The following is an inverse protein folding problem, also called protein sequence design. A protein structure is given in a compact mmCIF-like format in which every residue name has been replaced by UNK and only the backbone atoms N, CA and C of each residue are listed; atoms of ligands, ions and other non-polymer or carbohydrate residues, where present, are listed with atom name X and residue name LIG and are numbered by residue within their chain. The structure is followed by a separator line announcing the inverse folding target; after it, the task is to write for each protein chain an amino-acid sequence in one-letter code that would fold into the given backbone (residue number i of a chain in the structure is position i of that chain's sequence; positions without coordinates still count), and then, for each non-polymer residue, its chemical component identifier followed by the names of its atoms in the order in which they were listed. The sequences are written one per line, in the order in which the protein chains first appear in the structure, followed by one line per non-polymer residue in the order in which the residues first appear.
data_IF_540276434807
#
_entry.id   IF_540276434807
#
_cell.length_a   1.000
_cell.length_b   1.000
_cell.length_c   1.000
_cell.angle_alpha   90.00
_cell.angle_beta   90.00
_cell.angle_gamma   90.00
#
_symmetry.space_group_name_H-M   'P 1'
#
loop_
_entity.id
_entity.type
_entity.pdbx_description
1 polymer ?
#
# COMPACT_ATOMS: atom_id res chain seq x y z
N UNK A 1 3.69 17.12 60.49
CA UNK A 1 2.96 18.21 60.24
C UNK A 1 3.81 17.97 58.34
N UNK A 2 3.10 17.01 57.72
CA UNK A 2 4.11 17.20 56.69
C UNK A 2 4.04 17.75 55.53
N UNK A 3 4.81 18.27 54.93
CA UNK A 3 5.21 18.84 53.77
C UNK A 3 4.89 17.63 52.59
N UNK A 4 3.61 18.23 52.09
CA UNK A 4 3.33 17.45 50.32
C UNK A 4 3.87 18.24 49.59
N UNK A 5 5.39 17.95 49.03
CA UNK A 5 6.01 18.46 48.14
C UNK A 5 5.16 18.01 46.55
N UNK A 6 4.05 18.96 46.15
CA UNK A 6 3.66 18.57 44.53
C UNK A 6 4.77 18.74 43.67
N UNK A 7 4.55 17.58 43.08
CA UNK A 7 5.44 17.36 41.98
C UNK A 7 4.53 18.08 40.95
N UNK A 8 5.39 19.01 40.38
CA UNK A 8 5.12 20.09 39.34
C UNK A 8 5.27 18.67 38.08
N UNK A 9 3.79 18.31 37.28
CA UNK A 9 3.63 17.93 36.27
C UNK A 9 4.13 18.87 35.05
N UNK A 10 4.96 18.80 34.43
CA UNK A 10 4.81 19.41 33.01
C UNK A 10 4.16 18.86 32.25
N UNK A 11 3.04 19.96 31.96
CA UNK A 11 2.53 20.15 30.70
C UNK A 11 3.08 19.45 29.54
N UNK A 12 1.99 18.58 28.61
CA UNK A 12 2.97 18.76 27.30
C UNK A 12 3.33 19.79 26.60
N UNK A 13 4.55 19.87 26.56
CA UNK A 13 5.24 20.72 25.20
C UNK A 13 3.86 21.10 24.80
N UNK A 14 3.58 22.09 24.03
CA UNK A 14 2.44 22.99 23.04
C UNK A 14 3.28 22.36 21.76
N UNK A 15 3.12 21.39 21.01
CA UNK A 15 3.67 20.80 19.67
C UNK A 15 3.05 22.10 18.80
N UNK A 16 3.58 22.73 17.73
CA UNK A 16 3.37 23.27 16.90
C UNK A 16 1.89 22.82 15.60
N UNK A 17 1.30 24.14 15.64
CA UNK A 17 -0.28 22.98 15.24
C UNK A 17 -0.34 22.59 14.08
N UNK A 18 1.18 23.09 13.24
CA UNK A 18 1.48 22.56 12.08
C UNK A 18 2.03 20.78 12.31
N UNK A 19 2.62 20.50 13.35
CA UNK A 19 3.17 19.27 13.92
C UNK A 19 1.87 18.86 14.24
N UNK A 20 1.49 19.26 14.70
CA UNK A 20 -0.02 18.28 15.79
C UNK A 20 -0.74 17.86 14.18
N UNK A 21 -0.71 18.47 13.07
CA UNK A 21 -1.87 18.36 11.95
C UNK A 21 -0.99 16.50 11.26
N UNK A 22 0.04 17.07 11.38
CA UNK A 22 0.64 15.71 10.37
C UNK A 22 0.45 14.73 11.10
N UNK A 23 0.92 14.88 12.94
CA UNK A 23 0.49 13.40 13.18
C UNK A 23 -0.88 13.13 13.61
N UNK A 24 -2.12 14.03 13.80
CA UNK A 24 -3.54 13.46 13.33
C UNK A 24 -3.66 12.73 12.11
N UNK A 25 -3.08 13.60 10.71
CA UNK A 25 -3.12 12.45 9.75
C UNK A 25 -2.61 11.16 10.13
N UNK A 26 -1.14 10.69 10.41
CA UNK A 26 -0.56 9.04 11.06
C UNK A 26 -1.30 8.83 11.72
N UNK A 27 -1.87 9.66 12.38
CA UNK A 27 -2.85 8.80 13.57
C UNK A 27 -4.11 7.40 12.56
N UNK A 28 -5.04 8.59 11.86
CA UNK A 28 -5.48 7.78 10.69
C UNK A 28 -5.60 6.22 10.39
N UNK A 29 -3.79 6.15 10.03
CA UNK A 29 -3.89 5.20 9.41
C UNK A 29 -3.13 3.74 10.29
N UNK A 30 -3.21 3.54 11.36
CA UNK A 30 -3.01 3.11 12.54
C UNK A 30 -4.41 2.49 12.90
N UNK A 31 -5.67 2.47 12.42
CA UNK A 31 -6.83 1.86 12.92
C UNK A 31 -7.89 0.83 11.51
N UNK A 32 -6.67 0.31 10.74
CA UNK A 32 -7.11 -0.46 9.91
C UNK A 32 -6.57 -1.92 9.49
N UNK A 33 -7.91 -2.70 9.99
CA UNK A 33 -8.59 -4.37 10.58
C UNK A 33 -7.62 -5.13 9.43
N UNK A 34 -8.20 -4.40 8.14
CA UNK A 34 -8.09 -5.88 6.42
C UNK A 34 -7.56 -4.83 5.50
N UNK A 35 -7.17 -5.45 4.60
CA UNK A 35 -6.41 -4.84 3.59
C UNK A 35 -7.38 -5.19 2.32
N UNK A 36 -7.97 -4.49 1.77
CA UNK A 36 -9.14 -4.43 0.67
C UNK A 36 -8.39 -3.21 -0.26
N UNK A 37 -9.25 -3.36 -1.76
CA UNK A 37 -8.78 -2.60 -2.68
C UNK A 37 -9.56 -1.22 -2.11
N UNK A 38 -10.54 -1.00 -1.61
CA UNK A 38 -11.36 0.17 -1.30
C UNK A 38 -10.15 0.71 -0.19
N UNK A 39 -10.19 -0.22 0.97
CA UNK A 39 -8.98 0.53 2.16
C UNK A 39 -7.52 0.90 1.42
N UNK A 40 -7.28 0.76 0.36
CA UNK A 40 -5.86 1.22 -0.33
C UNK A 40 -6.15 2.51 -1.01
N UNK A 41 -7.12 2.53 -1.67
CA UNK A 41 -7.73 3.61 -2.40
C UNK A 41 -8.01 4.15 -1.57
N UNK A 42 -8.47 4.41 -0.70
CA UNK A 42 -8.62 5.27 0.86
C UNK A 42 -7.40 5.71 1.15
N UNK A 43 -6.64 5.00 1.36
CA UNK A 43 -4.93 5.00 2.36
C UNK A 43 -4.06 5.70 1.02
N UNK A 44 -4.35 5.95 -0.24
CA UNK A 44 -3.80 6.77 -1.02
C UNK A 44 -3.99 8.02 -1.21
N UNK A 45 -5.41 8.53 -0.90
CA UNK A 45 -6.39 9.43 -0.58
C UNK A 45 -5.68 10.29 0.63
N UNK A 46 -5.38 9.37 1.23
CA UNK A 46 -4.94 9.75 3.09
C UNK A 46 -3.69 10.16 2.86
N UNK A 47 -3.03 9.63 2.19
CA UNK A 47 -1.41 10.00 2.10
C UNK A 47 -1.57 11.56 0.79
N UNK A 48 -2.10 11.63 0.15
CA UNK A 48 -2.58 13.45 -0.23
C UNK A 48 -2.35 14.06 0.59
N UNK A 49 -3.40 13.71 1.54
CA UNK A 49 -3.57 15.03 2.44
C UNK A 49 -2.22 14.86 3.40
N UNK A 50 -1.91 13.82 3.98
CA UNK A 50 -0.88 13.68 5.03
C UNK A 50 0.41 14.67 4.31
N UNK A 51 0.70 14.49 3.04
CA UNK A 51 1.57 15.24 2.29
C UNK A 51 1.66 16.81 1.62
N UNK A 52 0.28 17.11 2.03
CA UNK A 52 0.11 18.19 1.86
C UNK A 52 -0.19 19.00 3.37
N UNK A 53 -0.25 18.35 4.79
CA UNK A 53 0.22 18.95 5.58
C UNK A 53 2.05 18.67 5.89
N UNK A 54 2.54 18.05 5.33
CA UNK A 54 3.51 17.98 5.23
C UNK A 54 4.75 19.34 4.44
N UNK A 55 3.66 19.12 3.32
CA UNK A 55 4.65 20.58 2.66
C UNK A 55 4.26 22.12 3.55
N UNK A 56 2.68 22.29 4.55
CA UNK A 56 2.67 23.12 5.20
C UNK A 56 3.71 23.22 6.77
N UNK A 57 3.56 21.92 7.33
CA UNK A 57 4.93 21.85 7.56
C UNK A 57 6.41 22.43 7.17
N UNK A 58 6.96 22.01 6.05
CA UNK A 58 8.03 22.26 5.98
C UNK A 58 8.42 24.09 5.33
N UNK A 59 7.12 25.11 4.98
CA UNK A 59 7.44 26.11 4.80
C UNK A 59 7.74 26.96 5.58
N UNK A 60 7.24 26.55 7.61
CA UNK A 60 8.01 27.20 8.53
C UNK A 60 9.43 26.75 8.92
N UNK A 61 9.84 25.80 8.68
CA UNK A 61 10.85 25.16 9.03
C UNK A 61 12.47 25.98 8.76
N UNK A 62 13.16 26.16 9.42
CA UNK A 62 14.64 27.29 9.49
C UNK A 62 16.25 26.46 9.01
N UNK A 63 15.72 25.16 7.93
CA UNK A 63 16.60 24.15 7.28
C UNK A 63 17.28 23.17 8.65
N UNK A 64 17.13 23.67 10.07
CA UNK A 64 17.82 22.89 11.03
C UNK A 64 17.41 21.01 11.03
N UNK A 65 18.06 19.94 10.44
CA UNK A 65 17.72 18.74 10.57
C UNK A 65 16.81 18.02 9.70
N UNK A 66 16.83 18.03 8.30
CA UNK A 66 16.00 17.37 7.29
C UNK A 66 17.20 16.28 6.36
N UNK A 67 18.70 16.58 6.08
CA UNK A 67 19.10 15.74 5.35
C UNK A 67 18.84 14.29 5.20
N UNK A 68 18.96 13.57 6.10
CA UNK A 68 17.97 12.03 5.95
C UNK A 68 17.01 11.68 4.95
N UNK A 69 15.78 13.13 5.11
CA UNK A 69 14.61 12.83 4.72
C UNK A 69 14.73 12.78 2.93
N UNK A 70 16.09 13.30 2.32
CA UNK A 70 15.79 13.47 1.37
C UNK A 70 16.10 11.96 0.37
N UNK A 71 17.13 11.32 1.09
CA UNK A 71 17.46 9.37 0.73
C UNK A 71 16.36 8.64 1.01
N UNK A 72 15.30 8.97 1.95
CA UNK A 72 13.90 8.66 2.06
C UNK A 72 12.88 9.01 1.01
N UNK A 73 13.14 10.05 0.63
CA UNK A 73 12.08 10.60 -0.72
C UNK A 73 12.44 9.72 -1.97
N UNK A 74 14.02 9.47 -2.58
CA UNK A 74 13.94 8.98 -3.51
C UNK A 74 13.79 7.46 -3.38
N UNK A 75 13.93 6.51 -2.41
CA UNK A 75 13.51 5.14 -2.36
C UNK A 75 11.63 5.44 -2.25
N UNK A 76 11.61 6.14 -1.82
CA UNK A 76 9.76 6.18 -2.44
C UNK A 76 9.24 6.03 -3.55
N UNK A 77 10.15 7.24 -4.03
CA UNK A 77 10.10 7.63 -5.56
C UNK A 77 10.00 6.53 -6.29
N UNK A 78 11.31 5.58 -6.09
CA UNK A 78 11.64 4.28 -6.80
C UNK A 78 10.56 3.07 -6.75
N UNK A 79 10.08 3.09 -5.11
CA UNK A 79 9.08 2.03 -5.19
C UNK A 79 7.19 2.58 -5.56
N UNK A 80 7.27 3.94 -5.77
CA UNK A 80 6.09 4.33 -7.15
C UNK A 80 6.34 4.08 -8.27
N UNK A 81 7.53 4.28 -8.98
CA UNK A 81 7.85 3.71 -10.12
C UNK A 81 7.96 2.04 -10.03
N UNK A 82 7.94 1.31 -9.50
CA UNK A 82 7.82 0.06 -9.66
C UNK A 82 6.30 -0.46 -9.40
N UNK A 83 5.41 0.14 -8.39
CA UNK A 83 4.23 -0.30 -8.26
C UNK A 83 3.34 0.17 -9.21
N UNK A 84 3.63 1.69 -10.18
CA UNK A 84 3.06 1.96 -11.60
C UNK A 84 3.26 0.62 -12.31
N UNK A 85 4.76 0.34 -12.91
CA UNK A 85 4.31 -0.42 -13.62
C UNK A 85 3.79 -1.77 -13.40
N UNK A 86 3.97 -2.15 -12.62
CA UNK A 86 3.36 -3.16 -11.90
C UNK A 86 1.55 -3.01 -12.16
N UNK A 87 1.51 -2.12 -11.98
CA UNK A 87 -0.30 -1.68 -11.93
C UNK A 87 -0.87 -1.75 -13.54
N UNK A 88 0.29 -1.03 -14.25
CA UNK A 88 0.35 -0.89 -15.87
C UNK A 88 0.03 -2.35 -16.39
N UNK A 89 1.25 -2.99 -16.01
CA UNK A 89 1.09 -4.55 -16.91
C UNK A 89 0.21 -5.39 -16.37
N UNK A 90 -0.65 -5.49 -15.17
CA UNK A 90 -1.73 -6.14 -14.51
C UNK A 90 -2.77 -5.95 -15.32
N UNK A 91 -3.12 -4.22 -15.65
CA UNK A 91 -4.30 -4.30 -15.56
C UNK A 91 -4.20 -4.41 -17.79
N UNK A 92 -3.09 -4.19 -18.35
CA UNK A 92 -2.83 -4.66 -19.62
C UNK A 92 -3.26 -6.21 -19.59
N UNK A 93 -2.37 -7.31 -18.82
CA UNK A 93 -2.88 -8.47 -19.05
C UNK A 93 -4.31 -8.55 -18.63
N UNK A 94 -5.10 -7.95 -17.98
CA UNK A 94 -6.40 -8.17 -18.11
C UNK A 94 -7.38 -8.09 -18.90
N UNK A 95 -7.00 -6.65 -19.62
CA UNK A 95 -7.86 -6.32 -20.49
C UNK A 95 -7.13 -7.38 -22.11
N UNK A 96 -6.35 -7.66 -22.09
CA UNK A 96 -5.59 -8.64 -22.86
C UNK A 96 -6.83 -9.94 -23.16
N UNK A 97 -6.60 -10.69 -21.81
CA UNK A 97 -7.53 -11.54 -21.53
C UNK A 97 -8.75 -11.16 -21.45
N UNK A 98 -9.51 -10.14 -21.30
CA UNK A 98 -11.22 -9.64 -21.74
C UNK A 98 -11.52 -9.98 -23.25
N UNK A 99 -10.00 -9.27 -23.93
CA UNK A 99 -10.22 -9.68 -25.13
C UNK A 99 -9.87 -10.77 -26.08
N UNK A 100 -9.26 -11.67 -25.50
CA UNK A 100 -9.29 -13.00 -25.68
C UNK A 100 -10.45 -13.75 -25.69
N UNK A 101 -10.78 -13.40 -24.33
CA UNK A 101 -12.34 -14.21 -24.13
C UNK A 101 -13.19 -13.99 -25.03
N UNK A 102 -13.65 -12.97 -25.07
CA UNK A 102 -14.82 -11.99 -26.30
C UNK A 102 -14.28 -12.64 -27.54
N UNK A 103 -13.22 -12.55 -28.15
CA UNK A 103 -12.56 -13.26 -29.29
C UNK A 103 -13.16 -14.95 -29.35
N UNK A 104 -13.22 -15.42 -28.47
CA UNK A 104 -13.34 -16.78 -28.29
C UNK A 104 -11.50 -17.58 -28.27
N UNK A 105 -10.51 -16.64 -28.90
CA UNK A 105 -9.58 -17.10 -28.53
C UNK A 105 -9.32 -17.52 -26.66
N UNK A 106 -8.28 -18.55 -26.66
CA UNK A 106 -7.56 -19.31 -25.56
C UNK A 106 -6.03 -18.54 -24.77
N UNK A 107 -6.27 -17.24 -24.68
CA UNK A 107 -4.77 -16.54 -24.70
C UNK A 107 -4.48 -17.22 -23.07
N UNK A 108 -5.15 -17.57 -22.85
CA UNK A 108 -5.56 -17.65 -21.48
C UNK A 108 -3.92 -18.15 -20.51
N UNK A 109 -3.06 -18.79 -20.68
CA UNK A 109 -2.02 -19.07 -20.94
C UNK A 109 -1.40 -17.66 -20.41
N UNK A 110 -1.30 -16.48 -21.28
CA UNK A 110 -0.38 -15.43 -21.77
C UNK A 110 -0.41 -14.82 -20.46
N UNK A 111 -1.92 -14.45 -19.90
CA UNK A 111 -2.46 -13.92 -18.56
C UNK A 111 -1.65 -14.42 -17.44
N UNK A 112 -1.42 -16.24 -17.36
CA UNK A 112 -0.96 -16.62 -16.17
C UNK A 112 0.52 -16.62 -16.40
N UNK A 113 1.24 -16.28 -17.38
CA UNK A 113 2.81 -15.75 -17.42
C UNK A 113 3.23 -14.20 -17.21
N UNK A 114 1.98 -13.19 -17.70
CA UNK A 114 2.57 -12.12 -17.06
C UNK A 114 2.20 -11.90 -15.97
N UNK A 115 1.25 -12.89 -15.39
CA UNK A 115 0.92 -12.62 -13.80
C UNK A 115 1.87 -13.41 -12.63
N UNK A 116 2.33 -14.02 -13.30
CA UNK A 116 3.42 -14.81 -12.66
C UNK A 116 5.17 -14.24 -12.90
N UNK A 117 5.24 -13.04 -13.64
CA UNK A 117 6.21 -12.30 -14.15
C UNK A 117 5.89 -10.97 -13.22
N UNK A 118 5.00 -10.17 -13.15
CA UNK A 118 4.39 -9.32 -12.00
C UNK A 118 4.82 -10.31 -10.84
N UNK A 119 3.97 -10.82 -9.80
CA UNK A 119 4.19 -11.79 -9.15
C UNK A 119 5.56 -11.28 -8.64
N UNK A 120 6.59 -12.11 -10.00
CA UNK A 120 8.24 -11.71 -8.73
C UNK A 120 8.43 -10.64 -9.17
N UNK A 121 8.58 -9.12 -9.57
CA UNK A 121 8.57 -8.47 -9.46
C UNK A 121 8.47 -7.60 -8.06
N UNK A 122 6.75 -7.96 -7.52
CA UNK A 122 6.38 -7.45 -6.43
C UNK A 122 7.05 -8.28 -5.20
N UNK A 123 7.35 -9.44 -6.09
CA UNK A 123 8.06 -10.32 -4.14
C UNK A 123 9.72 -9.97 -3.94
N UNK A 124 10.29 -9.49 -5.11
CA UNK A 124 11.72 -8.55 -5.37
C UNK A 124 11.79 -7.42 -4.72
N UNK A 125 10.74 -6.90 -5.11
CA UNK A 125 10.98 -5.11 -4.40
C UNK A 125 10.05 -5.14 -3.02
N UNK A 126 8.85 -6.04 -2.55
CA UNK A 126 8.90 -6.62 -1.25
C UNK A 126 10.08 -6.69 -0.51
N UNK A 127 11.01 -7.77 -1.04
CA UNK A 127 12.22 -8.19 -0.55
C UNK A 127 13.10 -7.45 -0.03
N UNK A 128 13.62 -6.77 -1.24
CA UNK A 128 14.18 -5.19 -0.95
C UNK A 128 13.89 -4.10 0.22
N UNK A 129 12.42 -3.89 0.17
CA UNK A 129 12.20 -3.29 1.33
C UNK A 129 12.52 -3.61 2.61
N UNK A 130 12.56 -5.10 2.96
CA UNK A 130 12.31 -5.59 4.14
C UNK A 130 13.96 -5.79 4.72
N UNK A 131 14.94 -5.74 3.48
CA UNK A 131 16.48 -5.53 4.03
C UNK A 131 16.90 -4.28 4.24
N UNK A 132 16.49 -3.29 3.65
CA UNK A 132 16.68 -2.15 3.73
C UNK A 132 16.23 -0.93 5.15
N UNK A 133 15.41 -1.63 5.62
CA UNK A 133 15.01 -1.60 7.85
C UNK A 133 16.56 -1.08 8.22
N UNK A 134 17.09 0.06 8.19
CA UNK A 134 17.74 0.37 8.98
C UNK A 134 17.83 0.33 10.50
N UNK A 135 18.01 0.21 11.61
CA UNK A 135 18.01 0.05 13.27
C UNK A 135 18.70 1.68 13.52
N UNK A 136 17.70 2.58 13.13
CA UNK A 136 17.81 3.89 13.60
C UNK A 136 17.15 4.23 14.57
N UNK A 137 17.80 5.11 15.90
CA UNK A 137 17.59 5.07 16.85
C UNK A 137 16.46 6.55 17.55
N UNK A 138 16.24 7.31 16.48
CA UNK A 138 15.65 8.48 16.50
C UNK A 138 14.29 8.85 15.46
N UNK A 139 13.45 8.80 15.82
CA UNK A 139 12.09 8.68 15.01
C UNK A 139 11.97 10.03 14.88
N UNK A 140 11.79 10.94 14.02
CA UNK A 140 11.17 11.91 13.46
C UNK A 140 10.07 12.14 12.96
N UNK A 141 8.71 12.71 12.77
CA UNK A 141 8.10 12.98 12.13
C UNK A 141 7.96 12.73 10.57
N UNK A 142 8.85 13.53 9.90
CA UNK A 142 9.12 12.81 8.77
C UNK A 142 9.58 11.34 8.00
N UNK A 143 10.32 10.85 8.96
CA UNK A 143 10.19 9.23 9.00
C UNK A 143 9.22 8.50 9.31
N UNK A 144 8.04 8.93 10.18
CA UNK A 144 7.05 8.25 10.43
C UNK A 144 5.79 8.56 9.03
N UNK A 145 6.42 9.70 8.83
CA UNK A 145 5.41 9.69 7.01
C UNK A 145 5.97 8.85 6.16
N UNK A 146 7.16 8.39 6.33
CA UNK A 146 7.73 7.57 5.22
C UNK A 146 7.35 5.99 5.63
N UNK A 147 7.49 5.80 6.70
CA UNK A 147 6.99 4.47 6.75
C UNK A 147 5.67 4.19 6.75
N UNK A 148 5.03 5.40 6.99
CA UNK A 148 3.50 5.12 7.07
C UNK A 148 3.28 5.07 4.99
N UNK A 149 3.86 5.65 4.43
CA UNK A 149 3.84 5.59 3.43
C UNK A 149 4.22 4.36 2.58
N UNK A 150 5.52 3.76 2.83
CA UNK A 150 5.65 2.20 2.63
C UNK A 150 5.11 1.54 3.18
N UNK A 151 4.38 1.64 4.49
CA UNK A 151 3.46 0.56 4.69
C UNK A 151 1.77 0.37 3.72
N UNK A 152 1.40 1.39 2.97
CA UNK A 152 0.73 1.58 2.23
C UNK A 152 0.96 1.03 0.89
N UNK A 153 2.59 0.87 0.76
CA UNK A 153 2.92 0.81 -0.65
C UNK A 153 2.94 -0.37 -0.46
N UNK A 154 3.55 -1.56 0.40
CA UNK A 154 3.56 -2.48 0.86
C UNK A 154 2.31 -3.60 0.97
N UNK A 155 0.82 -2.60 1.39
CA UNK A 155 -0.29 -3.37 1.47
C UNK A 155 -0.81 -3.36 -0.28
N UNK A 156 -0.65 -2.59 -1.10
CA UNK A 156 -1.17 -2.30 -2.32
C UNK A 156 -0.47 -3.64 -3.03
N UNK A 157 1.05 -3.48 -3.00
CA UNK A 157 2.01 -4.47 -3.52
C UNK A 157 1.39 -6.30 -3.23
N UNK A 158 1.04 -5.87 -1.64
CA UNK A 158 0.87 -7.33 -1.37
C UNK A 158 -0.93 -7.71 -1.62
N UNK A 159 -1.72 -7.02 -1.92
CA UNK A 159 -3.36 -7.34 -2.86
C UNK A 159 -2.35 -7.39 -4.13
N UNK A 160 -2.09 -7.00 -5.04
CA UNK A 160 -1.85 -6.80 -6.58
C UNK A 160 -1.23 -8.31 -6.03
N UNK A 161 0.15 -8.92 -5.64
CA UNK A 161 0.42 -10.02 -5.44
C UNK A 161 -0.45 -11.47 -5.23
N UNK A 162 -1.76 -10.96 -4.58
CA UNK A 162 -2.42 -11.82 -3.87
C UNK A 162 -2.02 -12.67 -3.03
N UNK A 163 -2.66 -12.03 -1.79
CA UNK A 163 -1.56 -13.33 -0.22
C UNK A 163 -1.79 -14.73 -0.62
N UNK A 164 -0.56 -14.88 -0.59
CA UNK A 164 -0.42 -16.49 -0.78
C UNK A 164 -1.81 -16.88 0.64
N UNK A 165 -2.64 -17.63 0.08
CA UNK A 165 -3.72 -18.83 1.27
C UNK A 165 -2.73 -19.47 0.95
N UNK A 166 -2.48 -19.20 2.64
CA UNK A 166 -1.22 -20.67 3.46
C UNK A 166 -2.49 -21.39 3.18
N UNK A 167 -2.45 -22.64 2.45
CA UNK A 167 -3.16 -23.33 2.30
C UNK A 167 -2.39 -23.93 3.68
N UNK A 168 -3.20 -23.94 4.87
CA UNK A 168 -2.74 -25.20 5.89
C UNK A 168 -3.61 -26.26 5.23
N UNK A 169 -2.80 -27.10 4.69
CA UNK A 169 -2.98 -28.75 3.97
C UNK A 169 -3.14 -29.34 5.49
N UNK A 170 -2.61 -29.00 6.70
CA UNK A 170 -2.60 -29.92 7.74
C UNK A 170 -3.20 -29.62 9.01
N UNK A 171 -4.90 -29.48 9.23
CA UNK A 171 -5.26 -29.87 10.50
C UNK A 171 -6.49 -30.82 10.45
N UNK A 172 -6.34 -31.82 9.70
CA UNK A 172 -6.79 -33.06 10.14
C UNK A 172 -6.64 -33.30 12.05
N UNK A 173 -7.13 -32.83 12.56
CA UNK A 173 -7.57 -33.77 14.13
C UNK A 173 -7.98 -32.80 15.01
N UNK A 174 -9.66 -33.68 15.59
CA UNK A 174 -9.55 -33.23 16.98
C UNK A 174 -10.75 -32.39 17.01
N UNK A 175 -12.10 -32.26 16.59
CA UNK A 175 -13.11 -32.26 17.32
C UNK A 175 -12.91 -30.96 18.10
N UNK A 176 -13.94 -30.05 18.27
CA UNK A 176 -14.74 -29.46 19.36
C UNK A 176 -15.97 -28.41 18.92
N UNK A 177 -17.65 -28.60 19.42
CA UNK A 177 -17.99 -28.13 18.33
C UNK A 177 -18.22 -26.89 18.89
N UNK A 178 -18.05 -25.46 18.37
CA UNK A 178 -18.66 -24.26 18.19
C UNK A 178 -18.81 -23.93 17.16
N UNK A 179 -19.94 -22.87 16.75
CA UNK A 179 -20.35 -22.68 15.71
C UNK A 179 -19.49 -22.22 14.72
N UNK A 180 -19.83 -22.47 13.56
CA UNK A 180 -18.53 -22.26 12.70
C UNK A 180 -18.93 -20.78 12.11
N UNK A 181 -18.75 -19.43 12.53
CA UNK A 181 -18.46 -18.56 12.14
C UNK A 181 -17.80 -18.75 10.84
N UNK A 182 -18.25 -19.04 9.62
CA UNK A 182 -18.09 -18.49 8.06
C UNK A 182 -17.35 -17.24 8.40
N UNK A 183 -15.96 -17.45 8.96
CA UNK A 183 -14.73 -16.32 8.24
C UNK A 183 -14.99 -16.10 6.73
N UNK A 184 -16.03 -15.32 6.05
CA UNK A 184 -16.02 -15.31 4.42
C UNK A 184 -14.63 -14.83 4.53
N UNK A 185 -13.80 -15.73 3.87
CA UNK A 185 -12.38 -15.09 3.62
C UNK A 185 -12.70 -14.32 2.55
N UNK A 186 -12.67 -12.60 2.59
CA UNK A 186 -12.63 -12.17 1.50
C UNK A 186 -12.13 -11.88 0.67
N UNK A 187 -12.02 -12.98 -0.57
CA UNK A 187 -11.52 -13.07 -1.54
C UNK A 187 -11.47 -11.26 -2.56
N UNK A 188 -9.93 -11.11 -2.52
CA UNK A 188 -9.73 -10.16 -3.30
C UNK A 188 -9.72 -10.37 -4.72
N UNK A 189 -10.10 -8.92 -5.55
CA UNK A 189 -10.55 -9.35 -6.92
C UNK A 189 -9.55 -10.00 -7.59
N UNK A 190 -8.35 -9.87 -7.56
CA UNK A 190 -6.70 -10.51 -7.92
C UNK A 190 -7.49 -12.26 -7.73
N UNK A 191 -7.66 -12.47 -6.84
CA UNK A 191 -7.64 -13.56 -6.29
C UNK A 191 -8.62 -14.36 -7.04
N UNK A 192 -10.25 -13.76 -7.45
CA UNK A 192 -11.29 -14.03 -7.67
C UNK A 192 -10.93 -14.05 -9.43
N UNK A 193 -10.52 -13.35 -10.31
CA UNK A 193 -9.58 -13.24 -11.29
C UNK A 193 -8.66 -14.91 -11.56
N UNK A 194 -8.21 -14.83 -10.19
CA UNK A 194 -6.70 -16.06 -10.68
C UNK A 194 -7.78 -17.49 -10.53
N UNK A 195 -8.86 -17.47 -9.36
CA UNK A 195 -9.33 -18.48 -9.46
C UNK A 195 -10.59 -18.98 -10.67
N UNK A 196 -11.05 -17.79 -11.63
CA UNK A 196 -11.78 -17.81 -12.86
C UNK A 196 -10.99 -18.35 -13.95
N UNK A 197 -9.68 -18.00 -14.30
CA UNK A 197 -8.53 -17.94 -14.81
C UNK A 197 -8.32 -19.60 -14.89
N UNK A 198 -8.23 -20.62 -13.82
CA UNK A 198 -7.97 -21.40 -13.33
C UNK A 198 -8.60 -22.82 -13.58
N UNK A 199 -10.01 -22.36 -13.50
CA UNK A 199 -11.53 -22.76 -13.73
C UNK A 199 -11.67 -22.73 -15.43
N UNK A 200 -10.95 -21.72 -16.34
CA UNK A 200 -11.11 -21.72 -17.48
C UNK A 200 -10.08 -22.47 -17.93
N UNK A 201 -8.60 -22.88 -17.79
CA UNK A 201 -7.72 -23.45 -18.09
C UNK A 201 -8.20 -25.11 -18.00
N UNK A 202 -9.17 -25.29 -17.17
CA UNK A 202 -9.95 -26.63 -16.82
C UNK A 202 -11.10 -27.34 -18.01
N UNK A 203 -11.26 -26.68 -18.40
CA UNK A 203 -12.74 -26.12 -19.57
C UNK A 203 -13.88 -25.79 -18.45
N UNK A 204 -13.65 -25.68 -17.62
CA UNK A 204 -15.23 -25.38 -16.72
C UNK A 204 -15.63 -24.14 -17.38
N UNK A 205 -16.88 -23.84 -17.42
CA UNK A 205 -17.46 -22.89 -18.06
C UNK A 205 -17.38 -21.94 -16.61
N UNK A 206 -16.68 -20.75 -16.73
CA UNK A 206 -17.08 -19.41 -15.38
C UNK A 206 -18.11 -18.79 -15.72
N UNK A 207 -19.24 -18.41 -15.30
CA UNK A 207 -20.63 -17.33 -15.06
C UNK A 207 -19.17 -16.31 -15.04
N UNK A 208 -19.52 -14.85 -15.64
CA UNK A 208 -19.19 -13.46 -15.02
C UNK A 208 -17.84 -13.13 -14.89
N UNK A 209 -17.38 -14.22 -16.08
CA UNK A 209 -15.57 -13.82 -16.19
C UNK A 209 -15.45 -12.41 -16.69
N UNK A 210 -16.25 -11.77 -17.66
CA UNK A 210 -15.95 -10.59 -17.66
C UNK A 210 -16.29 -9.42 -16.91
N UNK A 211 -17.12 -9.73 -15.90
CA UNK A 211 -17.44 -8.84 -15.19
C UNK A 211 -16.24 -8.58 -14.04
N UNK A 212 -15.69 -9.89 -13.70
CA UNK A 212 -14.47 -10.03 -12.41
C UNK A 212 -13.80 -9.24 -13.14
N UNK A 213 -13.16 -9.66 -14.11
CA UNK A 213 -12.01 -8.55 -14.96
C UNK A 213 -12.25 -7.13 -14.97
N UNK A 214 -13.68 -6.93 -15.53
CA UNK A 214 -13.87 -5.37 -15.42
C UNK A 214 -14.11 -4.61 -14.20
N UNK A 215 -13.98 -5.41 -13.02
CA UNK A 215 -14.29 -4.83 -11.85
C UNK A 215 -12.78 -4.52 -11.45
N UNK A 216 -12.09 -5.75 -11.77
CA UNK A 216 -10.44 -5.41 -11.18
C UNK A 216 -9.84 -4.52 -12.10
N UNK A 217 -9.88 -4.69 -13.18
CA UNK A 217 -9.60 -3.44 -14.19
C UNK A 217 -9.89 -2.09 -13.61
N UNK A 218 -10.83 -1.69 -13.57
CA UNK A 218 -11.41 -0.20 -12.46
C UNK A 218 -10.36 -0.19 -11.35
N UNK A 219 -10.39 -1.08 -10.54
CA UNK A 219 -9.75 -1.09 -9.66
C UNK A 219 -8.11 -0.63 -9.70
N UNK A 220 -7.33 -1.53 -10.66
CA UNK A 220 -5.71 -1.31 -10.70
C UNK A 220 -5.95 0.09 -11.30
N UNK A 221 -7.39 1.03 -12.13
CA UNK A 221 -6.71 2.50 -12.86
C UNK A 221 -7.29 3.06 -11.31
N UNK A 222 -7.80 3.01 -10.71
CA UNK A 222 -7.57 3.94 -9.20
C UNK A 222 -6.51 3.55 -8.28
N UNK A 223 -6.38 2.47 -8.38
CA UNK A 223 -4.69 2.48 -7.84
C UNK A 223 -3.90 3.43 -8.17
N UNK A 224 -3.80 2.97 -9.93
CA UNK A 224 -2.62 3.65 -10.77
C UNK A 224 -3.12 5.10 -10.09
N UNK A 225 -3.80 5.66 -10.23
CA UNK A 225 -4.03 7.01 -10.47
C UNK A 225 -3.81 7.60 -9.35
N UNK A 226 -4.19 6.82 -8.26
CA UNK A 226 -4.01 7.49 -6.87
C UNK A 226 -2.07 7.22 -6.50
N UNK A 227 -1.61 6.05 -6.68
CA UNK A 227 -0.41 6.29 -6.57
C UNK A 227 0.38 7.67 -7.58
N UNK A 228 -0.21 7.38 -8.58
CA UNK A 228 0.68 8.74 -9.56
C UNK A 228 0.24 10.17 -8.77
N UNK A 229 -1.14 10.42 -7.60
CA UNK A 229 -0.92 11.41 -7.43
C UNK A 229 0.04 11.64 -5.73
N UNK A 230 -0.18 10.48 -5.22
CA UNK A 230 1.46 10.27 -4.18
C UNK A 230 2.91 10.42 -4.62
N UNK A 231 2.81 10.25 -5.55
CA UNK A 231 4.37 10.22 -6.45
C UNK A 231 4.48 12.15 -6.59
N UNK A 232 3.51 12.21 -7.27
CA UNK A 232 3.53 14.22 -7.52
C UNK A 232 3.53 14.38 -6.06
N UNK A 233 3.21 14.44 -5.00
CA UNK A 233 2.99 14.85 -3.66
C UNK A 233 4.50 14.56 -3.16
N UNK A 234 5.48 13.50 -3.33
CA UNK A 234 6.49 13.44 -2.79
C UNK A 234 7.56 14.39 -3.56
N UNK A 235 7.28 14.47 -5.07
CA UNK A 235 8.11 15.12 -5.67
C UNK A 235 8.56 16.70 -5.24
N UNK A 236 7.20 17.24 -4.90
CA UNK A 236 6.69 18.23 -4.33
C UNK A 236 7.61 18.46 -3.36
N UNK A 237 7.52 17.65 -2.56
CA UNK A 237 7.86 18.06 -1.11
C UNK A 237 9.85 17.76 -1.03
N UNK A 238 9.72 16.96 -1.89
CA UNK A 238 11.47 17.13 -2.51
C UNK A 238 11.98 17.93 -2.26
N UNK A 239 11.24 19.02 -3.12
CA UNK A 239 11.88 20.07 -4.03
C UNK A 239 11.63 21.20 -2.74
N UNK A 240 10.52 20.88 -1.84
CA UNK A 240 10.52 21.78 -0.41
C UNK A 240 11.62 21.94 0.34
N UNK A 241 12.07 20.41 0.28
CA UNK A 241 13.48 19.99 1.33
C UNK A 241 14.45 20.67 0.63
N UNK A 242 14.72 20.15 -0.44
CA UNK A 242 16.12 20.74 -1.26
C UNK A 242 15.90 22.64 -1.00
N UNK A 243 14.64 23.15 -1.51
CA UNK A 243 15.31 24.60 -1.48
C UNK A 243 15.11 25.06 0.04
N UNK A 244 15.11 24.68 1.31
CA UNK A 244 15.39 24.40 2.90
C UNK A 244 16.91 24.52 3.09
N UNK A 245 17.64 23.43 2.43
CA UNK A 245 18.78 22.95 2.99
C UNK A 245 19.64 23.72 1.57
N UNK A 246 19.15 24.83 0.50
CA UNK A 246 19.64 25.28 0.28
C UNK A 246 19.78 26.37 0.46
N UNK A 247 19.12 27.42 1.16
CA UNK A 247 18.86 28.72 2.12
C UNK A 247 20.09 28.83 2.64
#
# INVERSE_FOLDING_TARGET
MDSFHVRSISLPTNSHPLTLAVEEQLCQFKSIEQVTSTSIIQNLSSLNKLYECVEDFLSTQDGECLDSNLDGSIMLLDVCNIIKDVLSQMKQSVQELQSSIRRRSNEVSEYIISRKKITKVIRKCLADLKNNKKNETEVSLLTEVEATTLAVFESLLSFVSAPKQNKSLISKLILNKKVSHKCDKETSEVMEVDTAVKSLVKGIEVNNVQKTLKALEMTLQDLEDGVESVFRCIIKNRVSLLNILNQ
#
